data_IF_642767842536
#
_entry.id   IF_642767842536
#
_cell.length_a   1.000
_cell.length_b   1.000
_cell.length_c   1.000
_cell.angle_alpha   90.00
_cell.angle_beta   90.00
_cell.angle_gamma   90.00
#
_symmetry.space_group_name_H-M   'P 1'
#
loop_
_entity.id
_entity.type
_entity.pdbx_description
1 polymer ?
#
# COMPACT_ATOMS: atom_id res chain seq x y z
N UNK A 1 31.71 -30.88 -20.41
CA UNK A 1 30.65 -29.41 -21.05
C UNK A 1 29.25 -29.59 -20.22
N UNK A 2 29.34 -28.33 -19.51
CA UNK A 2 27.71 -28.35 -18.81
C UNK A 2 27.21 -27.27 -19.81
N UNK A 3 26.13 -27.53 -20.24
CA UNK A 3 24.94 -26.57 -21.26
C UNK A 3 23.86 -26.37 -20.21
N UNK A 4 24.24 -24.51 -20.13
CA UNK A 4 23.20 -24.22 -19.54
C UNK A 4 21.95 -24.12 -20.61
N UNK A 5 21.49 -24.68 -19.74
CA UNK A 5 19.70 -24.02 -20.23
C UNK A 5 19.19 -22.69 -20.04
N UNK A 6 19.06 -22.09 -21.46
CA UNK A 6 18.19 -20.95 -21.61
C UNK A 6 17.67 -20.64 -20.44
N UNK A 7 17.52 -19.34 -19.23
CA UNK A 7 16.35 -19.43 -18.27
C UNK A 7 15.57 -17.90 -19.84
N UNK A 8 14.47 -18.56 -19.91
CA UNK A 8 13.22 -17.85 -20.13
C UNK A 8 13.06 -17.26 -19.10
N UNK A 9 13.21 -16.28 -19.41
CA UNK A 9 11.93 -14.96 -18.46
C UNK A 9 11.03 -14.53 -19.21
N UNK A 10 9.57 -14.99 -18.57
CA UNK A 10 8.36 -14.62 -18.75
C UNK A 10 8.15 -12.92 -18.97
N UNK A 11 8.23 -12.60 -20.19
CA UNK A 11 7.68 -10.99 -20.96
C UNK A 11 7.13 -10.89 -20.37
N UNK A 12 6.19 -10.22 -18.90
CA UNK A 12 4.98 -9.56 -18.66
C UNK A 12 4.30 -8.46 -19.59
N UNK A 13 3.01 -8.88 -19.73
CA UNK A 13 2.46 -7.51 -20.18
C UNK A 13 2.56 -5.87 -19.98
N UNK A 14 2.59 -5.67 -20.19
CA UNK A 14 2.93 -4.03 -19.85
C UNK A 14 2.22 -3.39 -18.73
N UNK A 15 0.70 -3.66 -19.20
CA UNK A 15 -0.42 -3.60 -18.32
C UNK A 15 -0.05 -4.16 -17.11
N UNK A 16 0.06 -5.30 -17.14
CA UNK A 16 0.38 -6.16 -15.62
C UNK A 16 2.12 -5.41 -14.59
N UNK A 17 2.70 -5.33 -15.50
CA UNK A 17 3.53 -4.38 -15.24
C UNK A 17 3.40 -2.97 -14.06
N UNK A 18 2.57 -2.38 -15.11
CA UNK A 18 2.59 -0.65 -14.48
C UNK A 18 1.78 -1.10 -13.01
N UNK A 19 0.88 -2.30 -13.30
CA UNK A 19 -0.11 -2.40 -12.08
C UNK A 19 0.59 -2.57 -10.85
N UNK A 20 1.81 -3.57 -11.19
CA UNK A 20 2.78 -3.47 -9.93
C UNK A 20 3.62 -3.08 -9.66
N UNK A 21 3.76 -2.36 -10.47
CA UNK A 21 4.49 -0.77 -9.94
C UNK A 21 3.89 0.18 -9.62
N UNK A 22 2.37 0.58 -9.40
CA UNK A 22 1.80 1.23 -8.51
C UNK A 22 1.31 0.41 -7.29
N UNK A 23 1.06 -0.68 -7.23
CA UNK A 23 0.97 -0.99 -6.27
C UNK A 23 2.31 -1.48 -5.00
N UNK A 24 3.47 -1.16 -6.27
CA UNK A 24 4.79 -1.38 -4.88
C UNK A 24 4.78 0.42 -4.56
N UNK A 25 4.80 0.96 -5.25
CA UNK A 25 4.42 2.50 -4.71
C UNK A 25 3.39 2.82 -3.65
N UNK A 26 2.58 2.03 -4.02
CA UNK A 26 1.29 2.41 -2.88
C UNK A 26 1.52 1.93 -1.73
N UNK A 27 2.10 0.25 -1.88
CA UNK A 27 2.70 -0.08 -0.10
C UNK A 27 3.70 0.11 0.40
N UNK A 28 4.51 1.50 -0.26
CA UNK A 28 5.60 1.87 0.26
C UNK A 28 5.21 2.91 0.72
N UNK A 29 4.12 4.04 0.13
CA UNK A 29 3.42 5.07 0.86
C UNK A 29 2.61 4.69 2.02
N UNK A 30 2.21 3.42 2.12
CA UNK A 30 1.17 2.79 3.16
C UNK A 30 1.68 2.66 4.82
N UNK A 31 3.17 2.25 4.23
CA UNK A 31 4.17 2.15 5.30
C UNK A 31 4.92 2.69 5.49
N UNK A 32 5.05 4.08 4.87
CA UNK A 32 5.51 5.24 5.17
C UNK A 32 5.49 5.72 6.80
N UNK A 33 6.68 5.72 7.60
CA UNK A 33 6.76 5.59 8.89
C UNK A 33 6.52 7.17 9.75
N UNK A 34 6.58 8.37 8.79
CA UNK A 34 6.01 9.71 9.42
C UNK A 34 4.41 10.09 8.64
N UNK A 35 4.55 9.43 7.58
CA UNK A 35 2.80 10.04 6.57
C UNK A 35 2.28 8.90 6.10
N UNK A 36 2.89 7.46 6.55
CA UNK A 36 1.58 6.43 6.06
C UNK A 36 0.03 6.87 6.15
N UNK A 37 -0.66 5.58 5.73
CA UNK A 37 -1.94 5.41 6.46
C UNK A 37 -1.64 4.15 7.41
N UNK A 38 -0.74 3.22 7.82
CA UNK A 38 -0.40 2.36 8.46
C UNK A 38 -0.70 2.86 9.59
N UNK A 39 0.29 3.97 10.15
CA UNK A 39 0.83 4.32 11.42
C UNK A 39 -0.72 5.20 11.88
N UNK A 40 -1.88 5.41 11.25
CA UNK A 40 -3.11 5.81 12.03
C UNK A 40 -4.05 4.41 12.21
N UNK A 41 -3.63 3.60 11.32
CA UNK A 41 -5.00 2.41 11.76
C UNK A 41 -3.85 1.45 12.92
N UNK A 42 -2.77 1.78 13.54
CA UNK A 42 -1.87 0.93 14.50
C UNK A 42 -2.43 2.09 15.35
N UNK A 43 -2.07 3.50 15.61
CA UNK A 43 -2.91 3.83 16.58
C UNK A 43 -4.55 3.94 16.59
N UNK A 44 -5.18 3.74 16.03
CA UNK A 44 -6.34 3.18 16.31
C UNK A 44 -7.00 1.96 16.76
N UNK A 45 -5.79 1.14 16.47
CA UNK A 45 -6.00 -0.54 17.08
C UNK A 45 -5.50 -0.54 18.65
N UNK A 46 -4.80 0.58 18.75
CA UNK A 46 -4.39 0.81 20.40
C UNK A 46 -5.05 1.20 20.97
N UNK A 47 -5.92 2.06 20.70
CA UNK A 47 -6.53 3.38 21.03
C UNK A 47 -7.76 2.61 21.54
N UNK A 48 -8.52 0.94 20.77
CA UNK A 48 -9.49 0.33 20.97
C UNK A 48 -9.05 -0.33 21.80
N UNK A 49 -8.18 -1.09 22.02
CA UNK A 49 -7.39 -1.89 23.00
C UNK A 49 -7.47 -1.13 24.21
N UNK A 50 -7.15 -0.31 24.47
CA UNK A 50 -6.90 0.61 25.48
C UNK A 50 -8.32 1.66 25.97
N UNK A 51 -9.46 0.52 25.27
CA UNK A 51 -11.32 0.79 25.26
C UNK A 51 -11.67 2.96 25.09
N UNK A 52 -10.20 3.51 24.36
CA UNK A 52 -10.51 4.64 24.23
C UNK A 52 -11.46 4.58 22.48
N UNK A 53 -12.88 4.39 22.44
CA UNK A 53 -13.30 4.42 21.24
C UNK A 53 -13.61 5.53 20.32
N UNK A 54 -13.93 6.82 20.66
CA UNK A 54 -13.40 8.61 20.31
C UNK A 54 -12.25 8.56 19.46
N UNK A 55 -11.13 8.08 20.51
CA UNK A 55 -10.00 8.67 19.80
C UNK A 55 -9.67 7.17 19.02
N UNK A 56 -9.68 5.97 18.57
CA UNK A 56 -10.00 5.18 17.87
C UNK A 56 -10.86 5.22 16.76
N UNK A 57 -12.15 5.35 16.69
CA UNK A 57 -12.79 6.23 15.58
C UNK A 57 -11.77 7.27 14.95
N UNK A 58 -11.72 8.38 15.57
CA UNK A 58 -10.80 9.62 14.69
C UNK A 58 -9.54 9.44 14.24
N UNK A 59 -8.88 8.19 14.37
CA UNK A 59 -7.66 8.19 14.17
C UNK A 59 -7.68 7.12 13.06
N UNK A 60 -9.17 6.01 12.98
CA UNK A 60 -9.66 4.96 11.76
C UNK A 60 -9.30 6.23 10.90
N UNK A 61 -10.31 7.90 10.85
CA UNK A 61 -10.67 8.50 10.19
C UNK A 61 -10.01 9.32 9.45
N UNK A 62 -8.48 9.29 9.74
CA UNK A 62 -7.36 9.91 9.58
C UNK A 62 -6.53 8.94 8.53
N UNK A 63 -6.77 7.93 9.03
CA UNK A 63 -6.05 6.53 8.04
C UNK A 63 -6.82 6.41 6.86
N UNK A 64 -8.00 6.56 7.11
CA UNK A 64 -8.94 5.97 5.82
C UNK A 64 -8.53 7.48 4.82
N UNK A 65 -8.35 8.72 5.44
CA UNK A 65 -8.34 9.42 4.28
C UNK A 65 -6.98 9.65 3.39
N UNK A 66 -6.30 9.27 4.32
CA UNK A 66 -4.59 9.13 4.31
C UNK A 66 -4.55 8.11 3.16
N UNK A 67 -5.09 6.95 3.36
CA UNK A 67 -5.36 5.89 1.99
C UNK A 67 -5.33 6.56 1.01
N UNK A 68 -7.13 6.92 1.48
CA UNK A 68 -7.44 7.39 -0.51
C UNK A 68 -6.33 8.31 -0.78
N UNK A 69 -5.89 9.53 -0.06
CA UNK A 69 -4.71 10.44 -1.27
C UNK A 69 -4.04 9.85 -1.59
N UNK A 70 -3.44 8.68 -0.83
CA UNK A 70 -2.25 7.39 -1.30
C UNK A 70 -2.75 7.04 -2.92
N UNK A 71 -3.84 6.45 -2.96
CA UNK A 71 -4.54 6.12 -3.93
C UNK A 71 -4.85 7.13 -4.85
N UNK A 72 -5.17 8.18 -4.99
CA UNK A 72 -5.35 9.19 -5.69
C UNK A 72 -3.85 9.84 -6.50
N UNK A 73 -3.02 10.00 -5.34
CA UNK A 73 -1.17 10.12 -5.75
C UNK A 73 -0.78 9.31 -7.01
N UNK A 74 -1.19 7.64 -6.65
CA UNK A 74 -0.67 6.67 -7.72
C UNK A 74 -2.42 5.73 -8.36
N UNK A 75 -2.46 6.64 -9.71
CA UNK A 75 -4.04 6.50 -9.60
C UNK A 75 -3.53 4.66 -10.64
N UNK A 76 -4.47 3.94 -10.87
CA UNK A 76 -5.05 2.52 -11.82
C UNK A 76 -4.94 3.71 -13.00
N UNK A 77 -4.08 2.88 -14.18
CA UNK A 77 -4.56 3.37 -15.31
C UNK A 77 -6.76 3.48 -15.35
N UNK A 78 -6.56 3.94 -17.01
CA UNK A 78 -7.97 3.75 -17.10
C UNK A 78 -8.00 2.42 -17.77
N UNK A 79 -9.35 1.64 -17.33
CA UNK A 79 -9.68 0.29 -18.32
C UNK A 79 -9.96 0.45 -19.88
#
# INVERSE_FOLDING_TARGET
>A
MSTLKPIETPVQPHDDWALGEIERRRRAAYADPISGSDLHFAEASRLEAMGDAEGAAAAKQRGIARYQQIQDSHPYPAP
#
